data_IF_297599255890
#
_entry.id   IF_297599255890
#
_cell.length_a   1.000
_cell.length_b   1.000
_cell.length_c   1.000
_cell.angle_alpha   90.00
_cell.angle_beta   90.00
_cell.angle_gamma   90.00
#
_symmetry.space_group_name_H-M   'P 1'
#
loop_
_entity.id
_entity.type
_entity.pdbx_description
1 polymer ?
#
# COMPACT_ATOMS: atom_id res chain seq x y z
N UNK A 1 -17.06 5.00 -4.55
CA UNK A 1 -15.60 4.64 -5.34
C UNK A 1 -15.97 3.99 -6.02
N UNK A 2 -16.21 3.24 -7.53
CA UNK A 2 -16.12 2.28 -8.47
C UNK A 2 -14.87 1.41 -8.15
N UNK A 3 -15.01 0.12 -8.23
CA UNK A 3 -13.77 -0.58 -8.17
C UNK A 3 -12.53 -0.12 -9.45
N UNK A 4 -13.18 0.58 -10.75
CA UNK A 4 -12.37 1.03 -11.45
C UNK A 4 -11.75 2.09 -10.78
N UNK A 5 -11.78 3.35 -10.09
CA UNK A 5 -11.46 4.90 -9.80
C UNK A 5 -10.17 4.00 -8.85
N UNK A 6 -10.51 3.10 -7.99
CA UNK A 6 -9.81 2.70 -6.87
C UNK A 6 -8.42 1.76 -7.75
N UNK A 7 -8.76 0.99 -8.39
CA UNK A 7 -7.87 0.10 -9.61
C UNK A 7 -6.85 1.03 -10.22
N UNK A 8 -7.36 2.48 -11.06
CA UNK A 8 -6.78 3.81 -11.38
C UNK A 8 -5.99 4.42 -10.33
N UNK A 9 -5.97 4.77 -9.01
CA UNK A 9 -5.82 4.93 -8.40
C UNK A 9 -4.77 4.45 -7.52
N UNK A 10 -4.47 3.22 -7.69
CA UNK A 10 -3.34 2.12 -7.34
C UNK A 10 -2.20 2.11 -8.45
N UNK A 11 -2.51 2.62 -9.60
CA UNK A 11 -1.54 2.98 -10.41
C UNK A 11 -0.71 3.97 -10.79
N UNK A 12 -1.18 4.91 -10.10
CA UNK A 12 -0.01 6.50 -9.67
C UNK A 12 0.49 6.30 -8.25
N UNK A 13 0.00 4.77 -7.93
CA UNK A 13 1.18 4.78 -6.52
C UNK A 13 2.32 5.01 -6.48
N UNK A 14 2.92 5.43 -6.36
CA UNK A 14 4.20 6.41 -5.73
C UNK A 14 5.37 5.38 -5.56
N UNK A 15 4.83 4.23 -4.31
CA UNK A 15 5.57 3.84 -3.48
C UNK A 15 6.00 2.24 -4.22
N UNK A 16 4.66 1.90 -5.22
CA UNK A 16 4.79 0.74 -5.93
C UNK A 16 6.04 1.04 -7.04
N UNK A 17 6.00 2.31 -7.72
CA UNK A 17 7.39 2.87 -8.58
C UNK A 17 8.41 2.82 -8.24
N UNK A 18 8.39 3.49 -6.84
CA UNK A 18 10.20 3.51 -6.16
C UNK A 18 10.86 1.70 -5.79
N UNK A 19 9.80 0.78 -5.80
CA UNK A 19 9.95 -0.38 -4.77
C UNK A 19 10.38 -1.12 -6.45
N UNK A 20 9.52 -0.65 -7.60
CA UNK A 20 10.03 -1.52 -8.70
C UNK A 20 11.07 -0.50 -9.17
N UNK A 21 11.54 0.27 -9.38
CA UNK A 21 12.62 1.14 -9.78
C UNK A 21 13.90 0.44 -9.03
N UNK A 22 13.88 0.31 -7.61
CA UNK A 22 14.79 -0.44 -6.77
C UNK A 22 15.41 -1.68 -7.20
N UNK A 23 14.24 -2.58 -7.20
CA UNK A 23 14.38 -3.77 -7.88
C UNK A 23 15.25 -4.21 -8.91
N UNK A 24 14.48 -3.08 -9.81
CA UNK A 24 15.46 -2.87 -11.02
C UNK A 24 16.87 -2.43 -11.24
N UNK A 25 16.98 -1.33 -10.70
CA UNK A 25 18.04 -0.76 -10.37
C UNK A 25 19.40 -1.96 -9.53
N UNK A 26 18.78 -2.73 -8.74
CA UNK A 26 19.61 -3.64 -7.84
C UNK A 26 19.33 -4.72 -8.39
N UNK A 27 19.14 -5.33 -8.94
CA UNK A 27 19.00 -6.92 -9.41
C UNK A 27 18.78 -7.28 -10.84
N UNK A 28 18.33 -6.54 -11.65
CA UNK A 28 17.95 -6.82 -13.09
C UNK A 28 19.08 -5.97 -14.15
N UNK A 29 19.28 -4.12 -13.77
CA UNK A 29 20.36 -3.83 -14.43
C UNK A 29 22.07 -4.14 -14.47
N UNK A 30 22.56 -4.47 -15.50
CA UNK A 30 23.92 -4.79 -15.42
C UNK A 30 24.11 -6.47 -15.34
N UNK A 31 23.45 -7.11 -15.67
CA UNK A 31 22.96 -8.48 -15.86
C UNK A 31 22.92 -9.32 -17.20
N UNK A 32 23.65 -10.22 -17.67
CA UNK A 32 23.33 -10.50 -18.86
C UNK A 32 21.99 -11.34 -19.06
N UNK A 33 21.58 -12.15 -17.35
CA UNK A 33 20.11 -12.70 -17.32
C UNK A 33 19.08 -11.81 -17.14
N UNK A 34 19.20 -10.44 -17.69
CA UNK A 34 18.72 -9.47 -17.40
C UNK A 34 16.79 -9.90 -18.00
N UNK A 35 16.29 -10.37 -18.93
CA UNK A 35 14.88 -10.89 -19.60
C UNK A 35 14.57 -12.15 -18.49
N UNK A 36 16.00 -12.94 -17.72
CA UNK A 36 15.30 -14.19 -17.06
C UNK A 36 14.90 -13.60 -15.69
N UNK A 37 16.08 -12.77 -15.29
CA UNK A 37 15.36 -11.98 -13.84
C UNK A 37 13.98 -11.12 -13.77
N UNK A 38 13.75 -10.84 -14.99
CA UNK A 38 12.55 -9.93 -15.07
C UNK A 38 11.37 -11.14 -15.40
N UNK A 39 11.85 -12.06 -15.84
CA UNK A 39 10.76 -13.25 -15.84
C UNK A 39 10.21 -13.94 -14.48
N UNK A 40 11.12 -13.61 -13.67
CA UNK A 40 10.85 -13.88 -11.93
C UNK A 40 10.29 -12.52 -11.42
N UNK A 41 10.73 -11.65 -11.63
CA UNK A 41 10.23 -10.81 -10.73
C UNK A 41 8.83 -9.91 -10.90
N UNK A 42 8.64 -10.09 -12.38
CA UNK A 42 6.95 -9.64 -12.67
C UNK A 42 6.27 -10.76 -12.36
N UNK A 43 6.43 -12.10 -11.80
CA UNK A 43 5.29 -12.52 -11.64
C UNK A 43 5.46 -12.52 -9.76
N UNK A 44 6.03 -12.27 -9.64
CA UNK A 44 6.22 -12.60 -8.03
C UNK A 44 5.67 -10.72 -7.34
N UNK A 45 6.43 -10.06 -8.03
CA UNK A 45 5.66 -8.40 -7.93
C UNK A 45 4.39 -8.61 -8.00
N UNK A 46 3.59 -8.99 -8.86
CA UNK A 46 2.25 -9.46 -8.68
C UNK A 46 1.49 -10.46 -7.90
N UNK A 47 1.61 -11.38 -7.81
CA UNK A 47 1.52 -12.13 -6.76
C UNK A 47 1.48 -11.63 -5.42
N UNK A 48 2.76 -10.89 -5.15
CA UNK A 48 3.11 -10.07 -3.73
C UNK A 48 1.94 -8.92 -3.97
N UNK A 49 1.96 -7.72 -4.72
CA UNK A 49 1.56 -6.75 -4.47
C UNK A 49 -0.71 -7.28 -4.73
N UNK A 50 -0.62 -7.92 -5.56
CA UNK A 50 -2.12 -8.61 -5.01
C UNK A 50 -2.65 -9.30 -3.48
N UNK A 51 -1.67 -9.86 -3.54
CA UNK A 51 -2.17 -10.79 -2.12
C UNK A 51 -1.96 -9.66 -0.97
N UNK A 52 -1.16 -8.78 -0.81
CA UNK A 52 -0.71 -7.71 -0.16
C UNK A 52 -1.87 -6.76 -0.21
N UNK A 53 -2.75 -6.16 -1.15
CA UNK A 53 -3.75 -5.46 -1.21
C UNK A 53 -5.01 -5.86 -1.39
N UNK A 54 -5.00 -7.63 -1.06
CA UNK A 54 -6.50 -8.33 -0.60
C UNK A 54 -6.43 -8.38 0.06
N UNK A 55 -5.23 -8.56 1.39
CA UNK A 55 -5.26 -8.88 2.50
C UNK A 55 -5.62 -7.42 3.47
N UNK A 56 -4.96 -6.43 3.09
CA UNK A 56 -5.41 -4.79 3.52
C UNK A 56 -6.96 -4.41 3.09
N UNK A 57 -6.69 -5.13 1.82
CA UNK A 57 -8.76 -4.57 1.66
C UNK A 57 -9.82 -5.86 2.80
N UNK A 58 -9.27 -6.94 2.47
CA UNK A 58 -10.26 -7.92 3.48
C UNK A 58 -9.84 -7.70 5.01
N UNK A 59 -8.78 -7.35 5.52
CA UNK A 59 -8.77 -6.64 6.95
C UNK A 59 -9.75 -5.62 6.83
N UNK A 60 -8.94 -4.26 5.98
CA UNK A 60 -10.20 -3.33 6.33
C UNK A 60 -11.50 -3.37 5.84
N UNK A 61 -12.17 -4.36 5.50
CA UNK A 61 -13.77 -5.17 5.17
C UNK A 61 -14.37 -5.66 6.60
N UNK A 62 -13.44 -6.16 7.31
CA UNK A 62 -13.45 -6.91 8.62
C UNK A 62 -13.66 -5.76 9.53
N UNK A 63 -12.86 -5.46 9.84
CA UNK A 63 -12.68 -4.19 10.81
C UNK A 63 -13.48 -2.88 10.64
N UNK A 64 -13.91 -2.57 9.09
CA UNK A 64 -15.17 -1.67 8.93
C UNK A 64 -16.54 -2.23 9.53
N UNK A 65 -16.53 -3.66 9.34
CA UNK A 65 -17.99 -4.71 9.60
C UNK A 65 -17.72 -4.34 11.13
N UNK A 66 -16.37 -5.10 12.08
CA UNK A 66 -16.54 -4.52 13.44
C UNK A 66 -16.90 -3.43 14.05
N UNK A 67 -16.05 -2.04 12.95
CA UNK A 67 -16.08 -0.77 13.36
C UNK A 67 -17.51 0.07 13.52
N UNK A 68 -18.36 -0.28 12.60
CA UNK A 68 -19.87 -0.51 11.76
C UNK A 68 -20.85 -0.20 13.16
N UNK A 69 -20.55 -1.03 13.64
CA UNK A 69 -21.15 -1.55 15.19
C UNK A 69 -21.29 -0.43 16.44
N UNK A 70 -21.91 0.53 16.26
CA UNK A 70 -22.08 1.41 17.60
C UNK A 70 -20.94 2.57 17.41
N UNK A 71 -20.74 3.00 18.60
CA UNK A 71 -19.60 4.12 19.06
C UNK A 71 -18.12 3.69 18.90
N UNK A 72 -17.75 2.50 18.19
CA UNK A 72 -16.96 1.87 17.95
C UNK A 72 -15.64 2.54 16.63
N UNK A 73 -16.25 3.23 15.59
CA UNK A 73 -16.18 4.24 14.61
C UNK A 73 -15.45 5.47 15.12
N UNK A 74 -16.56 6.50 15.83
CA UNK A 74 -15.71 7.21 16.49
C UNK A 74 -14.49 7.14 16.97
N UNK A 75 -14.68 6.40 18.28
CA UNK A 75 -13.26 6.40 18.83
C UNK A 75 -12.29 5.77 18.05
N UNK A 76 -12.40 5.44 17.06
CA UNK A 76 -11.73 4.80 16.01
C UNK A 76 -10.96 6.05 15.23
N UNK A 77 -12.02 7.13 15.00
CA UNK A 77 -11.82 8.53 14.31
C UNK A 77 -11.14 9.17 14.89
N UNK A 78 -11.29 9.56 16.69
CA UNK A 78 -10.53 10.32 16.94
C UNK A 78 -9.67 9.80 17.46
N UNK A 79 -8.79 8.40 17.63
CA UNK A 79 -7.44 8.22 17.92
C UNK A 79 -6.74 8.17 16.39
N UNK A 80 -7.50 8.16 15.24
CA UNK A 80 -6.43 9.01 14.45
C UNK A 80 -5.90 9.91 13.82
N UNK A 81 -7.00 10.86 14.42
CA UNK A 81 -7.27 12.13 14.20
C UNK A 81 -6.14 12.59 15.20
N UNK A 82 -6.17 12.08 16.70
CA UNK A 82 -4.97 12.15 17.65
C UNK A 82 -3.40 11.71 17.14
N UNK A 83 -3.35 11.04 16.46
CA UNK A 83 -1.98 10.66 15.92
C UNK A 83 -1.37 11.48 14.65
N UNK A 84 -2.50 12.11 13.52
CA UNK A 84 -2.59 13.10 13.03
C UNK A 84 -2.22 14.32 13.56
N UNK A 85 -2.71 14.55 14.20
CA UNK A 85 -2.26 16.04 15.08
C UNK A 85 -1.22 15.84 15.92
N UNK A 86 -0.96 14.92 16.82
CA UNK A 86 0.69 14.75 17.33
C UNK A 86 1.93 14.44 16.29
N UNK A 87 1.68 13.77 14.90
CA UNK A 87 2.54 14.13 13.88
C UNK A 87 2.99 15.25 13.54
N UNK A 88 1.52 16.02 12.82
CA UNK A 88 1.87 17.39 12.53
C UNK A 88 2.21 18.38 13.67
N UNK A 89 1.94 18.25 14.91
CA UNK A 89 2.66 19.00 15.72
C UNK A 89 4.42 18.62 15.98
N UNK A 90 4.67 17.34 16.08
CA UNK A 90 5.95 17.22 15.54
C UNK A 90 6.75 17.46 14.22
N UNK A 91 6.16 17.63 13.47
CA UNK A 91 6.75 17.67 11.87
C UNK A 91 6.85 19.51 11.84
N UNK A 92 6.15 20.37 13.01
CA UNK A 92 6.14 21.75 13.25
C UNK A 92 7.41 21.55 13.94
N UNK A 93 7.40 21.06 15.17
CA UNK A 93 8.53 21.50 16.18
C UNK A 93 9.68 21.07 16.01
N UNK A 94 9.63 19.96 15.23
CA UNK A 94 11.51 19.37 14.12
C UNK A 94 11.72 20.54 13.47
#
# INVERSE_FOLDING_TARGET
MGFWEGAALQFVNIKAWLLALTIVAGWIVGREDHLQRLAIVVPVMVAFAFTSNLTYAAMGALLRHWLAHGRRLLWFNRAMAAVLVATALWMVAA
#
